data_IF_542959875211
#
_entry.id   IF_542959875211
#
_cell.length_a   1.000
_cell.length_b   1.000
_cell.length_c   1.000
_cell.angle_alpha   90.00
_cell.angle_beta   90.00
_cell.angle_gamma   90.00
#
_symmetry.space_group_name_H-M   'P 1'
#
loop_
_entity.id
_entity.type
_entity.pdbx_description
1 polymer ?
#
# COMPACT_ATOMS: atom_id res chain seq x y z
N UNK A 1 43.59 -45.40 18.33
CA UNK A 1 44.99 -45.05 17.77
C UNK A 1 45.68 -46.22 17.25
N UNK A 2 45.56 -47.43 18.05
CA UNK A 2 46.04 -49.13 17.01
C UNK A 2 45.48 -49.37 15.68
N UNK A 3 43.99 -49.02 15.40
CA UNK A 3 43.56 -49.86 14.49
C UNK A 3 43.14 -48.81 13.66
N UNK A 4 42.85 -47.36 14.17
CA UNK A 4 42.46 -46.53 12.98
C UNK A 4 40.56 -46.49 12.82
N UNK A 5 40.18 -47.46 13.68
CA UNK A 5 38.50 -47.66 13.68
C UNK A 5 37.49 -46.32 13.85
N UNK A 6 36.96 -45.81 13.49
CA UNK A 6 35.93 -44.45 13.72
C UNK A 6 35.18 -45.06 14.84
N UNK A 7 34.98 -44.64 16.11
CA UNK A 7 33.81 -45.29 17.15
C UNK A 7 33.23 -44.33 17.20
N UNK A 8 31.73 -44.52 16.10
CA UNK A 8 30.69 -43.73 16.42
C UNK A 8 29.68 -44.70 16.01
N UNK A 9 28.43 -44.77 17.52
CA UNK A 9 27.31 -45.33 17.63
C UNK A 9 26.14 -44.73 18.17
N UNK A 10 25.31 -44.90 18.07
CA UNK A 10 24.01 -44.05 18.87
C UNK A 10 24.52 -44.36 19.98
N UNK A 11 24.93 -44.71 21.21
CA UNK A 11 25.21 -44.77 22.10
C UNK A 11 26.70 -43.68 22.66
N UNK A 12 27.64 -43.78 22.18
CA UNK A 12 28.61 -43.03 21.78
C UNK A 12 28.04 -41.31 21.56
N UNK A 13 27.35 -41.06 20.46
CA UNK A 13 26.74 -40.19 19.90
C UNK A 13 25.36 -39.09 20.74
N UNK A 14 25.00 -40.04 21.86
CA UNK A 14 23.57 -40.10 22.80
C UNK A 14 24.57 -39.35 23.91
N UNK A 15 25.76 -39.85 24.52
CA UNK A 15 26.47 -39.57 25.66
C UNK A 15 27.12 -38.16 25.26
N UNK A 16 28.03 -38.06 24.14
CA UNK A 16 28.07 -36.80 23.54
C UNK A 16 27.29 -35.30 23.40
N UNK A 17 26.05 -36.41 22.83
CA UNK A 17 25.04 -34.88 22.48
C UNK A 17 24.57 -34.46 23.87
N UNK A 18 24.65 -35.14 25.07
CA UNK A 18 24.17 -34.68 26.33
C UNK A 18 25.28 -33.60 26.87
N UNK A 19 26.34 -34.60 26.90
CA UNK A 19 27.47 -33.49 27.22
C UNK A 19 27.69 -32.28 26.86
N UNK A 20 27.40 -31.89 25.19
CA UNK A 20 27.31 -30.89 24.60
C UNK A 20 26.18 -29.88 25.31
N UNK A 21 24.86 -30.27 25.57
CA UNK A 21 23.94 -29.83 26.28
C UNK A 21 24.19 -29.23 27.56
N UNK A 22 24.72 -29.73 28.32
CA UNK A 22 25.01 -29.21 29.30
C UNK A 22 26.37 -27.95 29.85
N UNK A 23 27.41 -28.57 28.78
CA UNK A 23 29.23 -28.28 28.96
C UNK A 23 28.94 -27.04 27.48
N UNK A 24 27.93 -26.96 26.67
CA UNK A 24 28.57 -26.48 25.48
C UNK A 24 29.42 -27.40 24.43
N UNK A 25 29.27 -27.13 23.19
CA UNK A 25 30.23 -27.62 22.27
C UNK A 25 31.73 -27.44 22.35
N UNK A 26 32.35 -26.60 23.12
CA UNK A 26 33.51 -26.37 24.05
C UNK A 26 34.42 -27.36 24.28
N UNK A 27 33.58 -28.25 25.03
CA UNK A 27 34.04 -29.51 25.53
C UNK A 27 34.71 -30.32 24.84
N UNK A 28 34.53 -30.53 23.07
CA UNK A 28 35.10 -31.70 22.79
C UNK A 28 36.53 -31.04 22.76
N UNK A 29 36.69 -29.41 22.93
CA UNK A 29 38.44 -28.75 22.83
C UNK A 29 39.17 -28.95 24.17
N UNK A 30 38.29 -29.15 25.27
CA UNK A 30 38.60 -28.68 26.63
C UNK A 30 38.86 -30.04 27.37
N UNK A 31 38.09 -30.84 26.84
CA UNK A 31 38.35 -32.40 27.95
C UNK A 31 38.73 -33.69 27.21
N UNK A 32 39.55 -34.41 28.01
CA UNK A 32 40.11 -35.15 27.47
C UNK A 32 39.51 -36.40 26.67
N UNK A 33 40.42 -37.08 25.50
CA UNK A 33 39.11 -38.32 24.88
C UNK A 33 38.26 -39.16 25.94
N UNK A 34 38.53 -39.95 27.14
CA UNK A 34 38.47 -40.38 27.37
C UNK A 34 37.19 -40.33 28.39
N UNK A 35 36.78 -38.92 28.82
CA UNK A 35 35.59 -38.31 29.31
C UNK A 35 34.79 -37.78 28.65
N UNK A 36 34.94 -37.94 26.74
CA UNK A 36 33.87 -37.55 25.81
C UNK A 36 33.22 -38.76 25.41
N UNK A 37 33.41 -40.42 25.79
CA UNK A 37 33.14 -41.53 25.71
C UNK A 37 31.96 -42.10 26.73
N UNK A 38 31.28 -42.68 26.51
CA UNK A 38 30.77 -43.69 27.86
C UNK A 38 31.48 -44.13 28.22
N UNK A 39 31.85 -44.64 30.11
CA UNK A 39 32.55 -45.13 30.97
C UNK A 39 32.69 -46.74 30.44
N UNK A 40 33.77 -46.75 29.94
CA UNK A 40 33.79 -48.44 29.79
C UNK A 40 34.24 -48.88 28.17
N UNK A 41 34.20 -47.93 27.02
CA UNK A 41 34.01 -47.63 25.83
C UNK A 41 35.36 -48.53 25.71
N UNK A 42 35.28 -49.56 24.76
CA UNK A 42 36.02 -50.42 24.31
C UNK A 42 35.58 -50.81 22.34
N UNK A 43 37.23 -50.19 21.72
CA UNK A 43 37.25 -50.76 20.57
C UNK A 43 35.99 -51.95 20.02
N UNK A 44 35.37 -51.79 19.36
CA UNK A 44 34.82 -53.14 18.82
C UNK A 44 36.06 -53.64 17.98
N UNK A 45 36.66 -53.61 17.14
CA UNK A 45 37.36 -54.04 16.57
C UNK A 45 39.04 -54.57 17.13
N UNK A 46 39.49 -53.77 17.71
CA UNK A 46 40.67 -54.22 18.51
C UNK A 46 40.70 -54.72 20.18
N UNK A 47 39.77 -54.15 20.30
CA UNK A 47 39.37 -53.89 21.64
C UNK A 47 40.42 -53.08 22.75
N UNK A 48 40.94 -52.24 22.20
CA UNK A 48 41.68 -51.24 22.62
C UNK A 48 40.56 -50.04 23.66
N UNK A 49 41.06 -49.62 24.37
CA UNK A 49 40.56 -48.52 25.42
C UNK A 49 40.81 -46.84 25.06
N UNK A 50 42.23 -47.18 24.59
CA UNK A 50 42.48 -45.99 24.17
C UNK A 50 42.26 -45.00 22.59
N UNK A 51 42.08 -43.78 23.09
CA UNK A 51 40.98 -43.32 21.86
C UNK A 51 41.77 -41.70 21.80
N UNK A 52 41.78 -41.82 20.28
CA UNK A 52 42.01 -40.18 20.18
C UNK A 52 40.76 -39.16 19.50
N UNK A 53 40.70 -38.35 19.54
CA UNK A 53 39.41 -37.01 19.50
C UNK A 53 40.29 -36.84 17.55
N UNK A 54 38.92 -36.45 16.74
CA UNK A 54 39.45 -35.50 15.57
C UNK A 54 39.62 -34.62 16.37
N UNK A 55 40.30 -33.44 15.14
CA UNK A 55 40.23 -32.01 15.40
C UNK A 55 39.74 -31.41 14.11
N UNK A 56 39.25 -32.03 13.32
CA UNK A 56 38.24 -31.94 12.49
C UNK A 56 37.00 -31.17 12.78
N UNK A 57 36.39 -29.59 11.87
CA UNK A 57 35.09 -29.20 12.24
C UNK A 57 34.36 -29.51 11.04
N UNK A 58 32.64 -29.05 11.17
CA UNK A 58 31.78 -29.62 10.12
C UNK A 58 32.27 -27.79 9.50
N UNK A 59 32.02 -28.05 8.03
CA UNK A 59 31.60 -26.67 7.28
C UNK A 59 30.40 -25.77 7.95
N UNK A 60 30.84 -24.46 7.71
CA UNK A 60 29.40 -23.28 8.18
C UNK A 60 28.51 -23.23 7.23
N UNK A 61 28.67 -24.44 6.13
CA UNK A 61 27.38 -24.90 4.99
C UNK A 61 26.33 -25.82 5.98
N UNK A 62 26.81 -26.42 6.69
CA UNK A 62 26.27 -28.10 7.19
C UNK A 62 25.85 -27.47 8.46
N UNK A 63 26.45 -26.63 9.28
CA UNK A 63 26.16 -25.66 10.26
C UNK A 63 24.84 -24.91 10.20
N UNK A 64 24.34 -24.14 8.98
CA UNK A 64 23.66 -23.39 9.13
C UNK A 64 22.33 -24.47 7.96
N UNK A 65 22.79 -25.08 7.19
CA UNK A 65 21.85 -25.99 7.03
C UNK A 65 21.32 -26.93 7.40
N UNK A 66 21.50 -27.17 8.79
CA UNK A 66 21.07 -27.84 9.96
C UNK A 66 19.76 -27.21 10.81
N UNK A 67 19.98 -25.56 10.38
CA UNK A 67 19.07 -24.35 11.06
C UNK A 67 17.37 -25.15 11.06
N UNK A 68 17.01 -25.53 10.37
CA UNK A 68 15.29 -26.30 10.70
C UNK A 68 15.59 -27.64 11.89
N UNK A 69 16.50 -28.20 11.79
CA UNK A 69 16.13 -28.79 12.79
C UNK A 69 16.58 -28.51 14.61
N UNK A 70 17.37 -27.64 14.65
CA UNK A 70 17.92 -26.59 15.80
C UNK A 70 16.49 -25.51 15.80
N UNK A 71 16.08 -25.06 14.68
CA UNK A 71 15.54 -23.91 15.26
C UNK A 71 13.30 -24.09 15.03
N UNK A 72 13.44 -24.99 14.31
CA UNK A 72 12.00 -25.34 13.68
C UNK A 72 11.16 -26.47 14.31
N UNK A 73 11.18 -25.90 15.43
CA UNK A 73 10.20 -26.87 16.42
C UNK A 73 9.67 -26.37 17.23
N UNK A 74 8.25 -26.99 17.90
CA UNK A 74 7.36 -27.04 18.21
C UNK A 74 7.69 -25.93 19.93
N UNK A 75 8.85 -26.63 20.43
CA UNK A 75 9.28 -25.78 21.64
C UNK A 75 9.64 -24.34 21.76
N UNK A 76 9.94 -23.78 20.25
CA UNK A 76 9.83 -22.29 19.84
C UNK A 76 8.63 -21.89 19.71
N UNK A 77 7.41 -22.29 19.14
CA UNK A 77 6.21 -21.82 18.72
C UNK A 77 6.79 -22.15 17.07
N UNK A 78 7.73 -22.73 16.39
CA UNK A 78 7.78 -22.60 15.48
C UNK A 78 7.14 -24.14 14.71
N UNK A 79 7.10 -24.30 13.18
CA UNK A 79 7.00 -25.77 12.65
C UNK A 79 7.99 -26.20 11.74
N UNK A 80 7.90 -27.40 11.36
CA UNK A 80 8.66 -27.88 10.65
C UNK A 80 7.81 -29.01 9.73
N UNK A 81 7.91 -28.72 8.28
CA UNK A 81 8.21 -27.83 7.37
C UNK A 81 7.81 -25.96 7.67
N UNK A 82 8.82 -25.11 7.17
CA UNK A 82 8.82 -23.97 7.16
C UNK A 82 8.04 -23.38 5.70
N UNK A 83 6.79 -23.01 5.75
CA UNK A 83 6.00 -22.41 4.72
C UNK A 83 6.61 -21.38 3.78
N UNK A 84 7.81 -20.79 3.88
CA UNK A 84 8.32 -20.13 2.82
C UNK A 84 9.82 -20.11 3.74
N UNK A 85 11.03 -20.27 2.73
CA UNK A 85 12.23 -20.11 2.80
C UNK A 85 12.81 -18.65 1.51
N UNK A 86 12.78 -17.46 2.34
CA UNK A 86 13.50 -16.49 1.37
C UNK A 86 14.90 -16.03 1.38
N UNK A 87 15.35 -16.00 0.36
CA UNK A 87 17.39 -15.24 0.09
C UNK A 87 17.53 -15.18 -0.65
N UNK A 88 18.59 -14.82 -1.21
CA UNK A 88 19.72 -14.41 -2.63
C UNK A 88 19.87 -15.55 -3.47
N UNK A 89 19.85 -15.25 -4.66
CA UNK A 89 20.00 -16.30 -6.02
C UNK A 89 21.39 -16.98 -5.63
N UNK A 90 22.42 -16.63 -4.48
CA UNK A 90 23.12 -17.57 -4.49
C UNK A 90 23.01 -18.78 -3.77
N UNK A 91 21.71 -18.91 -2.81
CA UNK A 91 21.36 -19.61 -2.27
C UNK A 91 21.01 -20.91 -2.53
N UNK A 92 20.62 -21.31 -3.56
CA UNK A 92 20.16 -22.40 -4.60
C UNK A 92 21.74 -23.40 -4.25
N UNK A 93 22.52 -22.74 -4.22
CA UNK A 93 24.06 -23.85 -3.90
C UNK A 93 24.36 -23.82 -2.78
N UNK A 94 23.99 -22.97 -1.68
CA UNK A 94 24.46 -22.49 -0.33
C UNK A 94 23.17 -22.95 0.74
N UNK A 95 22.66 -22.07 1.57
CA UNK A 95 21.91 -23.06 1.81
C UNK A 95 20.49 -23.62 2.36
N UNK A 96 19.66 -23.11 0.71
CA UNK A 96 18.27 -24.27 0.13
C UNK A 96 18.89 -25.60 0.38
N UNK A 97 20.22 -25.65 -0.46
CA UNK A 97 20.85 -27.18 -1.04
C UNK A 97 21.06 -27.61 0.18
N UNK A 98 21.59 -26.85 1.03
CA UNK A 98 22.34 -27.60 1.93
C UNK A 98 20.72 -28.28 3.24
N UNK A 99 20.62 -27.56 3.11
CA UNK A 99 18.97 -27.82 4.37
C UNK A 99 18.41 -28.95 3.68
N UNK A 100 18.33 -28.78 2.41
CA UNK A 100 17.45 -29.67 1.60
C UNK A 100 17.72 -31.04 2.13
N UNK A 101 19.36 -30.76 1.75
CA UNK A 101 20.11 -32.68 1.20
C UNK A 101 20.10 -32.95 3.03
N UNK A 102 20.50 -32.24 4.04
CA UNK A 102 20.45 -32.63 5.88
C UNK A 102 18.65 -32.85 5.65
N UNK A 103 17.67 -32.22 5.44
CA UNK A 103 16.04 -32.70 5.57
C UNK A 103 15.85 -34.23 5.47
N UNK A 104 16.39 -34.21 3.88
CA UNK A 104 15.85 -35.28 3.53
C UNK A 104 16.70 -36.56 4.10
N UNK A 105 18.13 -36.58 4.52
CA UNK A 105 18.36 -37.69 5.00
C UNK A 105 18.44 -37.66 6.24
N UNK A 106 17.73 -36.80 6.93
CA UNK A 106 17.22 -37.35 8.78
C UNK A 106 15.98 -36.95 8.62
N UNK A 107 15.11 -36.29 7.71
CA UNK A 107 13.49 -36.94 8.10
C UNK A 107 12.78 -36.99 7.00
N UNK A 108 13.55 -37.34 5.27
CA UNK A 108 12.55 -37.79 4.38
C UNK A 108 12.11 -36.85 3.56
N UNK A 109 11.69 -35.54 3.88
CA UNK A 109 11.34 -34.48 3.35
C UNK A 109 11.92 -33.27 3.04
N UNK A 110 11.46 -31.97 2.46
CA UNK A 110 11.83 -31.40 2.50
C UNK A 110 11.68 -30.01 3.66
N UNK A 111 12.30 -29.16 3.88
CA UNK A 111 12.27 -28.42 5.57
C UNK A 111 11.64 -26.80 5.07
N UNK A 112 10.69 -26.71 3.88
CA UNK A 112 10.04 -26.03 3.54
C UNK A 112 9.24 -26.45 2.55
N UNK A 113 7.78 -25.40 2.40
CA UNK A 113 7.06 -25.45 1.39
C UNK A 113 7.19 -24.63 0.20
N UNK A 114 7.86 -23.64 0.33
CA UNK A 114 7.93 -22.93 -0.61
C UNK A 114 9.25 -22.30 -0.80
N UNK A 115 10.00 -21.85 -2.10
CA UNK A 115 11.52 -21.25 -1.50
C UNK A 115 10.82 -20.26 -2.35
N UNK A 116 11.40 -18.70 -2.16
CA UNK A 116 11.59 -17.73 -3.19
C UNK A 116 12.94 -17.36 -3.08
N UNK A 117 12.37 -16.79 -4.43
CA UNK A 117 14.58 -15.97 -4.44
C UNK A 117 14.22 -14.45 -5.05
N UNK A 118 15.74 -13.80 -4.65
CA UNK A 118 15.57 -12.64 -5.07
C UNK A 118 16.63 -12.37 -5.66
N UNK A 119 17.01 -11.16 -6.36
CA UNK A 119 18.25 -10.67 -6.97
C UNK A 119 19.18 -9.86 -6.28
N UNK A 120 20.22 -10.01 -6.62
CA UNK A 120 21.21 -8.66 -6.35
C UNK A 120 21.06 -7.23 -5.98
N UNK A 121 21.70 -6.49 -5.17
CA UNK A 121 21.63 -5.27 -5.39
C UNK A 121 22.54 -4.50 -6.14
N UNK A 122 22.36 -3.81 -6.97
CA UNK A 122 22.92 -3.41 -8.26
C UNK A 122 23.22 -1.71 -8.48
N UNK A 123 24.43 -1.25 -8.43
CA UNK A 123 23.97 0.31 -8.53
C UNK A 123 23.36 1.01 -9.90
N UNK A 124 23.07 2.01 -10.28
CA UNK A 124 22.39 2.77 -11.17
C UNK A 124 23.09 2.56 -12.53
N UNK A 125 24.20 1.99 -12.61
CA UNK A 125 25.12 1.32 -13.81
C UNK A 125 25.06 0.39 -13.96
N UNK A 126 23.97 -0.63 -13.63
CA UNK A 126 24.30 -2.23 -13.39
C UNK A 126 25.29 -2.85 -12.80
N UNK A 127 26.45 -2.52 -12.27
CA UNK A 127 27.76 -2.69 -11.47
C UNK A 127 26.98 -3.46 -10.12
N UNK A 128 27.86 -4.72 -9.56
CA UNK A 128 28.01 -4.90 -8.29
C UNK A 128 28.40 -3.73 -7.34
N UNK A 129 27.34 -3.84 -6.09
CA UNK A 129 27.94 -2.22 -5.22
C UNK A 129 29.08 -3.33 -4.05
N UNK A 130 30.44 -2.41 -4.36
CA UNK A 130 31.78 -2.41 -3.95
C UNK A 130 31.85 -1.58 -2.99
N UNK A 131 32.57 -1.74 -1.81
CA UNK A 131 33.16 -0.69 -0.61
C UNK A 131 34.55 0.17 -1.90
N UNK A 132 35.28 -0.49 -2.38
CA UNK A 132 36.13 0.16 -3.03
C UNK A 132 36.18 0.85 -4.31
N UNK A 133 34.49 0.46 -5.20
CA UNK A 133 34.36 1.80 -6.06
C UNK A 133 33.21 2.40 -5.50
N UNK A 134 33.32 2.75 -3.84
CA UNK A 134 32.58 4.34 -3.21
C UNK A 134 30.95 4.15 -3.94
N UNK A 135 30.31 3.04 -4.38
CA UNK A 135 28.89 2.64 -5.15
C UNK A 135 28.13 1.85 -3.89
N UNK A 136 28.98 1.77 -2.94
CA UNK A 136 27.32 1.00 -1.48
C UNK A 136 27.11 2.19 -1.26
N UNK A 137 25.64 2.12 -1.09
CA UNK A 137 24.60 2.55 -0.44
C UNK A 137 24.39 2.08 0.97
N UNK A 138 24.52 2.43 2.19
CA UNK A 138 24.19 1.31 3.40
C UNK A 138 22.53 1.60 3.76
N UNK A 139 21.92 0.66 4.37
CA UNK A 139 20.65 1.16 4.78
C UNK A 139 20.21 1.80 6.15
N UNK A 140 21.54 1.89 6.98
CA UNK A 140 21.45 3.51 7.71
C UNK A 140 21.38 4.56 7.15
N UNK A 141 22.15 4.65 5.98
CA UNK A 141 22.06 5.90 5.38
C UNK A 141 21.26 6.45 4.65
N UNK A 142 20.26 5.11 4.25
CA UNK A 142 18.69 5.71 3.56
C UNK A 142 17.62 5.67 4.81
N UNK A 143 17.80 4.83 5.92
CA UNK A 143 16.68 4.86 7.14
C UNK A 143 17.06 6.36 7.66
N UNK A 144 18.00 6.85 7.69
CA UNK A 144 18.82 7.83 8.26
C UNK A 144 17.60 9.30 7.44
N UNK A 145 18.61 9.55 6.01
CA UNK A 145 17.93 10.39 5.21
C UNK A 145 16.38 10.74 4.63
N UNK A 146 15.74 9.54 4.74
CA UNK A 146 14.32 9.26 4.31
C UNK A 146 13.50 8.69 5.51
N UNK A 147 13.82 7.73 6.13
CA UNK A 147 13.23 6.64 7.15
C UNK A 147 12.79 5.15 6.83
N UNK A 148 12.26 4.59 7.58
CA UNK A 148 12.47 3.86 7.42
C UNK A 148 11.39 2.70 6.70
N UNK A 149 10.30 3.75 6.65
CA UNK A 149 9.42 3.48 5.60
C UNK A 149 9.35 3.64 3.95
N UNK A 150 10.43 3.91 3.61
CA UNK A 150 10.73 4.97 2.30
C UNK A 150 11.62 3.91 1.71
N UNK A 151 12.56 3.13 2.59
CA UNK A 151 13.77 2.35 2.56
C UNK A 151 12.43 1.10 2.15
N UNK A 152 11.52 0.59 2.97
CA UNK A 152 10.33 -0.33 3.15
C UNK A 152 9.56 -0.45 1.41
N UNK A 153 9.20 0.53 1.70
CA UNK A 153 8.64 1.21 0.05
C UNK A 153 9.47 0.75 -1.34
N UNK A 154 10.64 1.02 -0.81
CA UNK A 154 11.18 0.77 -2.65
C UNK A 154 11.45 -0.16 -2.57
N UNK A 155 11.75 -0.75 -1.67
CA UNK A 155 11.48 -2.94 -1.66
C UNK A 155 10.59 -3.00 -2.16
N UNK A 156 9.36 -2.53 -1.62
CA UNK A 156 7.87 -2.72 -2.54
C UNK A 156 7.63 -2.53 -3.78
N UNK A 157 8.60 -1.14 -4.04
CA UNK A 157 8.43 -0.86 -5.61
C UNK A 157 9.71 -1.77 -7.02
N UNK A 158 10.54 -2.70 -6.55
CA UNK A 158 11.20 -3.26 -7.05
C UNK A 158 10.60 -5.06 -7.46
N UNK A 159 11.31 -5.38 -8.91
CA UNK A 159 10.89 -6.74 -9.40
C UNK A 159 12.03 -7.29 -8.86
N UNK A 160 11.54 -7.98 -7.22
CA UNK A 160 12.79 -8.51 -6.69
C UNK A 160 13.03 -10.19 -7.57
N UNK A 161 12.62 -10.30 -8.55
CA UNK A 161 13.25 -11.75 -9.71
C UNK A 161 14.16 -11.50 -10.05
N UNK A 162 14.68 -10.15 -10.62
CA UNK A 162 16.16 -9.47 -11.40
C UNK A 162 16.83 -9.06 -9.97
N UNK A 163 17.71 -8.59 -10.94
CA UNK A 163 18.75 -7.54 -9.52
C UNK A 163 18.20 -6.28 -9.77
N UNK A 164 18.47 -5.81 -8.48
CA UNK A 164 17.50 -4.73 -7.48
C UNK A 164 18.03 -3.53 -7.97
N UNK A 165 18.02 -2.34 -8.80
CA UNK A 165 18.72 -1.11 -8.80
C UNK A 165 18.26 -0.29 -7.44
N UNK A 166 19.48 -0.37 -6.90
CA UNK A 166 19.25 1.06 -5.77
C UNK A 166 20.56 2.59 -5.85
N UNK A 167 20.10 3.75 -5.86
CA UNK A 167 20.13 4.70 -6.42
C UNK A 167 19.41 5.85 -5.02
N UNK A 168 20.29 7.08 -4.78
CA UNK A 168 19.90 8.21 -4.40
C UNK A 168 18.31 8.61 -5.05
N UNK A 169 18.54 8.99 -6.24
CA UNK A 169 18.05 9.00 -7.64
C UNK A 169 16.50 8.32 -7.47
N UNK A 170 16.55 7.00 -7.49
CA UNK A 170 15.23 6.30 -7.22
C UNK A 170 14.62 6.41 -5.93
N UNK A 171 15.90 6.49 -4.78
CA UNK A 171 14.92 6.58 -3.57
C UNK A 171 14.55 8.09 -2.85
N UNK A 172 14.67 8.80 -3.96
CA UNK A 172 14.07 10.51 -4.06
C UNK A 172 12.73 10.49 -4.47
N UNK A 173 12.50 9.37 -5.94
CA UNK A 173 11.35 9.36 -6.27
C UNK A 173 10.62 8.46 -5.43
N UNK A 174 10.75 7.29 -4.83
CA UNK A 174 9.85 6.38 -3.89
C UNK A 174 9.84 7.84 -2.72
N UNK A 175 10.44 8.35 -2.31
CA UNK A 175 10.06 9.62 -1.56
C UNK A 175 8.80 10.45 -1.39
N UNK A 176 8.64 10.62 -2.82
CA UNK A 176 7.75 11.81 -3.67
C UNK A 176 6.37 10.56 -3.66
N UNK A 177 5.99 9.42 -4.00
CA UNK A 177 5.21 8.64 -3.80
C UNK A 177 4.73 8.62 -2.39
N UNK A 178 6.03 7.76 -1.49
CA UNK A 178 5.48 8.12 -0.17
C UNK A 178 5.00 9.78 0.67
N UNK A 179 5.11 10.26 0.13
CA UNK A 179 4.80 11.64 0.81
C UNK A 179 3.54 12.38 -0.17
N UNK A 180 2.90 11.57 -1.55
CA UNK A 180 1.81 11.14 -1.89
C UNK A 180 0.52 10.94 -0.88
N UNK A 181 1.04 9.53 -0.88
CA UNK A 181 0.36 8.48 -0.10
C UNK A 181 0.17 9.38 1.32
N UNK A 182 0.66 9.61 2.39
CA UNK A 182 0.97 10.43 3.55
C UNK A 182 0.07 11.69 3.33
N UNK A 183 0.18 12.11 2.49
CA UNK A 183 -0.77 13.51 2.39
C UNK A 183 -2.11 13.15 2.22
N UNK A 184 -2.38 12.16 1.29
CA UNK A 184 -3.93 11.60 0.94
C UNK A 184 -4.16 11.44 2.57
N UNK A 185 -3.52 10.14 3.19
CA UNK A 185 -3.62 9.77 4.63
C UNK A 185 -4.11 11.17 5.57
N UNK A 186 -3.17 12.19 5.03
CA UNK A 186 -3.36 13.35 5.67
C UNK A 186 -4.86 14.10 5.51
N UNK A 187 -4.97 14.08 4.81
CA UNK A 187 -6.47 15.10 4.02
C UNK A 187 -7.58 13.96 4.74
N UNK A 188 -7.66 12.34 4.58
CA UNK A 188 -8.59 11.93 5.27
C UNK A 188 -8.78 11.58 6.47
N UNK A 189 -8.06 12.05 7.13
CA UNK A 189 -7.41 12.19 8.63
C UNK A 189 -8.13 13.54 9.07
N UNK A 190 -7.43 14.48 8.68
CA UNK A 190 -8.02 15.94 9.12
C UNK A 190 -9.51 16.21 8.65
N UNK A 191 -10.31 15.16 7.92
CA UNK A 191 -11.76 15.62 7.40
C UNK A 191 -12.67 14.41 8.17
N UNK A 192 -12.38 14.01 9.15
CA UNK A 192 -12.92 13.11 10.73
C UNK A 192 -13.10 13.25 11.65
N UNK A 193 -12.62 14.54 12.06
CA UNK A 193 -12.17 15.54 13.46
C UNK A 193 -13.47 15.26 14.02
N UNK A 194 -14.53 15.66 13.64
CA UNK A 194 -16.36 15.43 14.44
C UNK A 194 -16.56 14.79 13.51
N UNK A 195 -16.44 13.18 13.21
CA UNK A 195 -17.00 12.29 12.44
C UNK A 195 -17.16 11.32 13.78
N UNK A 196 -18.07 10.68 13.87
CA UNK A 196 -17.94 9.57 15.35
C UNK A 196 -19.03 7.99 14.68
N UNK A 197 -18.50 7.13 14.04
CA UNK A 197 -18.71 6.16 13.36
C UNK A 197 -20.06 5.75 13.78
N UNK A 198 -20.50 5.47 14.87
CA UNK A 198 -21.07 4.81 15.86
C UNK A 198 -22.94 6.02 15.52
N UNK A 199 -22.47 7.30 15.33
CA UNK A 199 -23.72 8.26 15.44
C UNK A 199 -23.71 8.47 13.69
N UNK A 200 -22.86 8.99 12.86
CA UNK A 200 -22.70 9.54 11.96
C UNK A 200 -22.73 8.94 10.18
N UNK A 201 -22.22 7.56 10.73
CA UNK A 201 -22.17 6.58 9.63
C UNK A 201 -23.70 6.33 8.88
N UNK A 202 -23.45 6.47 7.62
CA UNK A 202 -24.73 6.69 6.39
C UNK A 202 -24.63 5.34 5.64
N UNK A 203 -26.06 4.66 5.62
CA UNK A 203 -25.86 3.48 4.79
C UNK A 203 -26.02 3.80 3.52
N UNK A 204 -25.40 2.64 3.01
CA UNK A 204 -25.04 2.71 1.18
C UNK A 204 -25.93 2.79 0.61
N UNK A 205 -27.29 2.73 1.07
CA UNK A 205 -28.39 3.64 0.24
C UNK A 205 -28.95 4.48 -0.11
N UNK A 206 -28.53 5.70 1.21
CA UNK A 206 -28.75 6.96 1.70
C UNK A 206 -27.09 7.80 1.43
N UNK A 207 -26.26 7.12 0.76
CA UNK A 207 -24.67 8.14 0.58
C UNK A 207 -25.22 7.76 -1.02
N UNK A 208 -24.73 9.33 -1.30
CA UNK A 208 -24.25 10.17 -2.81
C UNK A 208 -23.73 9.21 -3.51
N UNK A 209 -24.24 9.22 -5.11
CA UNK A 209 -23.52 8.09 -5.95
C UNK A 209 -21.96 8.09 -5.88
N UNK A 210 -21.52 9.65 -6.00
CA UNK A 210 -19.68 9.60 -5.90
C UNK A 210 -18.83 9.44 -4.94
N UNK A 211 -19.61 9.12 -3.00
CA UNK A 211 -18.86 8.49 -2.51
C UNK A 211 -18.81 6.68 -2.99
N UNK A 212 -20.03 6.78 -3.23
CA UNK A 212 -20.32 4.70 -3.30
C UNK A 212 -19.45 4.81 -4.50
N UNK A 213 -19.14 5.42 -5.42
CA UNK A 213 -18.22 4.92 -6.42
C UNK A 213 -16.71 5.34 -6.22
N UNK A 214 -16.42 5.93 -5.01
CA UNK A 214 -15.05 5.56 -4.38
C UNK A 214 -14.60 5.14 -3.75
N UNK A 215 -15.95 3.97 -2.93
CA UNK A 215 -15.69 3.26 -2.18
C UNK A 215 -15.83 1.65 -3.42
N UNK A 216 -16.19 1.93 -4.79
CA UNK A 216 -16.07 0.76 -5.81
C UNK A 216 -14.45 0.94 -6.07
N UNK A 217 -14.19 2.13 -6.31
CA UNK A 217 -12.77 2.02 -6.95
C UNK A 217 -11.71 1.52 -5.70
N UNK A 218 -12.16 1.67 -4.63
CA UNK A 218 -10.97 1.16 -2.89
C UNK A 218 -11.47 -0.33 -3.44
N UNK A 219 -12.58 -0.69 -3.57
CA UNK A 219 -12.45 -2.06 -3.54
C UNK A 219 -12.09 -3.16 -4.49
N UNK A 220 -11.63 -2.61 -5.67
CA UNK A 220 -10.86 -2.35 -6.84
C UNK A 220 -9.61 -2.65 -6.18
N UNK A 221 -8.74 -1.58 -5.49
CA UNK A 221 -7.62 -1.42 -5.55
C UNK A 221 -7.61 -2.61 -4.14
N UNK A 222 -8.36 -3.21 -3.26
CA UNK A 222 -8.64 -4.01 -2.19
C UNK A 222 -8.49 -5.25 -2.90
N UNK A 223 -9.32 -5.80 -3.90
CA UNK A 223 -9.13 -6.73 -4.52
C UNK A 223 -7.53 -6.97 -5.41
N UNK A 224 -7.13 -6.46 -6.06
CA UNK A 224 -6.08 -6.43 -6.83
C UNK A 224 -4.54 -6.46 -5.33
N UNK A 225 -4.17 -5.58 -4.70
CA UNK A 225 -3.75 -5.47 -3.51
C UNK A 225 -3.44 -6.94 -2.64
N UNK A 226 -5.00 -7.61 -1.96
CA UNK A 226 -4.79 -8.88 -1.83
C UNK A 226 -4.34 -10.26 -2.16
N UNK A 227 -4.80 -9.89 -4.02
CA UNK A 227 -3.72 -11.24 -4.75
C UNK A 227 -2.52 -10.57 -4.86
N UNK A 228 -2.17 -9.77 -5.06
CA UNK A 228 -0.56 -9.57 -5.17
C UNK A 228 -0.12 -10.12 -4.07
N UNK A 229 -0.22 -9.51 -2.43
CA UNK A 229 0.15 -10.52 -1.51
C UNK A 229 0.44 -11.52 -1.77
N UNK A 230 -0.90 -12.58 -2.05
CA UNK A 230 -0.80 -13.88 -2.03
C UNK A 230 0.05 -14.54 -3.15
N UNK A 231 -0.05 -13.88 -4.14
CA UNK A 231 1.20 -13.96 -5.10
C UNK A 231 2.45 -13.38 -4.77
N UNK A 232 2.75 -13.18 -4.06
CA UNK A 232 4.05 -12.20 -3.48
C UNK A 232 4.49 -11.06 -4.63
N UNK A 233 3.30 -10.65 -5.87
CA UNK A 233 3.47 -9.70 -6.35
C UNK A 233 3.99 -8.03 -5.76
N UNK A 234 4.92 -8.03 -4.91
CA UNK A 234 4.84 -6.45 -4.24
C UNK A 234 4.70 -5.58 -5.13
N UNK A 235 5.48 -5.23 -6.58
CA UNK A 235 6.15 -4.18 -7.25
C UNK A 235 4.33 -3.52 -7.77
N UNK A 236 3.48 -4.58 -8.06
CA UNK A 236 2.37 -3.81 -8.31
C UNK A 236 1.77 -3.63 -7.34
N UNK A 237 1.67 -3.83 -6.69
CA UNK A 237 0.87 -3.47 -5.34
C UNK A 237 1.35 -1.74 -5.17
N UNK A 238 2.67 -1.56 -4.90
CA UNK A 238 3.44 0.12 -5.24
C UNK A 238 2.50 0.87 -6.31
N UNK A 239 2.30 0.18 -7.35
CA UNK A 239 2.12 1.07 -8.57
C UNK A 239 0.30 1.34 -8.07
N UNK A 240 -0.12 0.33 -7.90
CA UNK A 240 -1.65 0.01 -7.93
C UNK A 240 -1.79 0.95 -7.03
N UNK A 241 -1.09 1.15 -5.73
CA UNK A 241 -1.33 2.25 -4.21
C UNK A 241 -1.26 3.82 -4.73
N UNK A 242 0.07 3.07 -5.62
CA UNK A 242 0.33 5.26 -5.92
C UNK A 242 -0.87 5.68 -7.07
N UNK A 243 -1.35 4.85 -8.09
CA UNK A 243 -2.48 5.30 -8.76
C UNK A 243 -3.84 5.36 -8.39
N UNK A 244 -3.68 4.96 -7.17
CA UNK A 244 -5.16 5.46 -6.28
C UNK A 244 -5.17 6.34 -5.60
N UNK A 245 -3.71 6.55 -4.71
CA UNK A 245 -3.60 7.45 -4.25
C UNK A 245 -3.92 9.05 -5.25
N UNK A 246 -3.20 8.95 -6.08
CA UNK A 246 -2.81 9.77 -7.23
C UNK A 246 -3.93 10.08 -7.91
N UNK A 247 -4.87 9.47 -8.54
CA UNK A 247 -5.42 9.57 -9.69
C UNK A 247 -7.15 9.39 -8.77
N UNK A 248 -7.10 8.66 -8.20
CA UNK A 248 -8.72 8.23 -7.74
C UNK A 248 -8.97 8.99 -6.62
N UNK A 249 -7.88 9.00 -5.74
CA UNK A 249 -8.49 9.85 -4.53
C UNK A 249 -8.02 11.02 -4.86
N UNK A 250 -6.95 11.61 -5.38
CA UNK A 250 -5.91 13.27 -5.06
C UNK A 250 -6.52 13.89 -5.85
N UNK A 251 -6.55 13.60 -7.53
CA UNK A 251 -6.79 14.41 -8.47
C UNK A 251 -8.49 14.40 -9.01
N UNK A 252 -9.43 13.31 -8.01
CA UNK A 252 -10.84 13.37 -8.62
C UNK A 252 -11.60 13.41 -6.93
N UNK A 253 -11.78 12.38 -6.14
CA UNK A 253 -12.55 12.15 -5.22
C UNK A 253 -12.30 13.19 -4.07
N UNK A 254 -11.27 13.69 -3.67
CA UNK A 254 -10.56 14.51 -1.93
C UNK A 254 -10.76 15.24 -2.92
N UNK A 255 -10.72 16.39 -4.17
CA UNK A 255 -10.39 17.29 -4.98
C UNK A 255 -11.94 17.56 -4.72
N UNK A 256 -12.79 17.24 -5.38
CA UNK A 256 -14.35 17.45 -5.56
C UNK A 256 -14.70 17.61 -4.63
N UNK A 257 -14.31 16.97 -3.27
CA UNK A 257 -15.08 16.80 -1.93
C UNK A 257 -15.44 17.76 -1.41
N UNK A 258 -13.77 18.67 -1.42
CA UNK A 258 -13.40 19.93 -0.63
C UNK A 258 -14.65 20.59 -0.15
N UNK A 259 -15.15 21.22 -1.59
CA UNK A 259 -16.42 21.87 -1.90
C UNK A 259 -17.69 21.38 -0.49
N UNK A 260 -17.80 20.17 -0.58
CA UNK A 260 -19.26 19.51 0.67
C UNK A 260 -18.35 19.50 1.77
N UNK A 261 -17.07 19.15 2.00
CA UNK A 261 -16.41 19.10 3.77
C UNK A 261 -16.36 20.39 4.03
N UNK A 262 -16.15 21.56 3.27
CA UNK A 262 -15.85 22.49 3.83
C UNK A 262 -16.91 23.71 4.25
N UNK A 263 -17.84 23.56 3.15
CA UNK A 263 -19.22 24.38 2.75
C UNK A 263 -20.25 24.06 3.54
N UNK A 264 -20.89 22.60 3.28
CA UNK A 264 -21.75 22.40 4.20
C UNK A 264 -21.68 22.25 5.28
N UNK A 265 -22.65 22.12 6.09
CA UNK A 265 -22.93 22.13 7.78
C UNK A 265 -22.55 21.19 8.31
N UNK A 266 -22.30 20.99 9.08
CA UNK A 266 -21.61 19.91 10.10
C UNK A 266 -21.95 18.70 10.17
N UNK A 267 -23.43 18.52 10.45
CA UNK A 267 -24.25 17.31 10.09
C UNK A 267 -25.41 17.11 9.24
N UNK A 268 -24.61 18.03 7.78
CA UNK A 268 -25.56 17.69 6.37
C UNK A 268 -25.25 16.75 5.89
N UNK A 269 -26.68 15.68 5.42
CA UNK A 269 -26.18 14.61 5.13
C UNK A 269 -25.43 14.18 4.00
N UNK A 270 -25.53 15.42 2.95
CA UNK A 270 -24.21 14.92 1.93
C UNK A 270 -23.15 14.68 2.44
N UNK A 271 -22.57 16.19 3.63
CA UNK A 271 -21.27 15.44 4.60
C UNK A 271 -20.85 14.12 4.78
N UNK A 272 -22.17 14.02 5.63
CA UNK A 272 -22.10 12.28 6.24
C UNK A 272 -21.51 11.45 5.51
N UNK A 273 -22.55 11.89 4.00
CA UNK A 273 -22.00 10.34 3.51
C UNK A 273 -20.49 10.49 2.81
N UNK A 274 -20.15 11.67 2.60
CA UNK A 274 -18.63 11.77 2.18
C UNK A 274 -17.55 11.43 3.24
N UNK A 275 -17.76 11.47 4.53
CA UNK A 275 -17.18 11.29 6.06
C UNK A 275 -17.00 9.74 6.16
N UNK A 276 -18.34 8.82 6.25
CA UNK A 276 -18.57 7.69 5.94
C UNK A 276 -17.52 7.21 4.61
N UNK A 277 -17.84 7.30 3.43
CA UNK A 277 -16.71 6.87 2.64
C UNK A 277 -15.24 6.85 2.69
N UNK A 278 -14.57 8.36 3.57
CA UNK A 278 -13.34 8.23 3.80
C UNK A 278 -13.16 7.56 5.15
N UNK A 279 -13.70 7.70 5.87
CA UNK A 279 -13.72 6.73 6.69
C UNK A 279 -13.51 5.27 6.86
N UNK A 280 -14.09 4.52 5.86
CA UNK A 280 -14.21 2.98 5.44
C UNK A 280 -13.03 3.07 4.81
N UNK A 281 -12.63 3.84 3.58
CA UNK A 281 -11.59 3.74 2.71
C UNK A 281 -10.10 4.09 3.58
N UNK A 282 -10.39 5.46 4.28
CA UNK A 282 -8.95 4.99 5.48
C UNK A 282 -8.52 4.12 6.51
N UNK A 283 -9.55 3.86 7.27
CA UNK A 283 -9.25 2.97 7.86
C UNK A 283 -8.71 1.55 7.28
N UNK A 284 -9.41 0.93 6.23
CA UNK A 284 -9.43 -0.47 5.24
C UNK A 284 -7.56 -0.24 4.40
N UNK A 285 -7.94 0.94 3.98
CA UNK A 285 -6.30 1.35 3.45
C UNK A 285 -5.09 1.31 4.53
N UNK A 286 -5.01 1.44 5.77
CA UNK A 286 -3.89 1.66 7.14
C UNK A 286 -3.97 0.47 6.68
N UNK A 287 -4.88 -0.94 7.59
CA UNK A 287 -4.73 -2.34 7.43
C UNK A 287 -4.12 -2.60 6.11
N UNK A 288 -4.48 -2.24 4.86
CA UNK A 288 -3.96 -2.98 3.93
C UNK A 288 -2.30 -2.53 4.07
N UNK A 289 -1.90 -1.91 4.02
CA UNK A 289 -0.96 -0.75 4.14
C UNK A 289 0.57 -0.90 4.95
N UNK A 290 -0.24 -1.61 6.20
CA UNK A 290 0.32 -2.02 7.10
C UNK A 290 1.56 -3.17 7.36
N UNK A 291 1.69 -3.81 6.47
CA UNK A 291 2.64 -4.71 6.31
C UNK A 291 3.87 -3.90 5.25
N UNK A 292 3.55 -2.82 4.50
CA UNK A 292 4.58 -2.10 3.78
C UNK A 292 5.08 -0.74 4.69
N UNK A 293 4.00 -0.10 5.54
CA UNK A 293 4.31 1.10 5.81
C UNK A 293 4.22 0.90 7.15
N UNK A 294 4.86 0.50 8.01
CA UNK A 294 4.18 0.27 9.52
C UNK A 294 4.03 0.99 10.48
N UNK A 295 5.44 2.26 10.25
CA UNK A 295 5.14 3.11 11.26
C UNK A 295 4.40 4.35 10.52
N UNK A 296 4.03 4.86 9.55
CA UNK A 296 3.11 5.54 9.04
C UNK A 296 1.66 5.26 9.22
N UNK A 297 1.41 4.02 9.15
CA UNK A 297 -0.07 3.72 9.06
C UNK A 297 -0.04 3.67 10.36
N UNK A 298 0.64 2.79 11.50
CA UNK A 298 0.54 2.96 12.96
C UNK A 298 0.23 4.51 13.29
N UNK A 299 1.10 5.50 13.12
CA UNK A 299 0.71 6.98 13.68
C UNK A 299 -0.66 7.06 12.80
N UNK A 300 -0.69 7.35 11.63
CA UNK A 300 -2.45 7.14 11.36
C UNK A 300 -3.46 6.33 12.40
N UNK A 301 -3.47 5.62 12.26
CA UNK A 301 -4.16 4.39 13.02
C UNK A 301 -4.89 5.11 14.58
N UNK A 302 -3.67 5.18 14.90
CA UNK A 302 -3.38 5.94 16.40
C UNK A 302 -4.43 7.53 16.82
N UNK A 303 -4.26 7.99 15.09
CA UNK A 303 -5.13 9.63 14.92
C UNK A 303 -6.24 9.14 14.75
N UNK A 304 -7.14 8.10 14.51
CA UNK A 304 -7.98 7.70 13.77
C UNK A 304 -9.18 8.12 15.04
N UNK A 305 -10.34 8.79 14.49
CA UNK A 305 -11.22 9.05 15.82
C UNK A 305 -11.63 6.97 16.97
N UNK A 306 -11.77 7.54 18.03
CA UNK A 306 -11.76 6.34 18.52
C UNK A 306 -12.91 5.53 18.38
N UNK A 307 -14.44 5.99 17.93
CA UNK A 307 -14.79 4.86 17.28
C UNK A 307 -14.66 4.13 16.25
N UNK A 308 -13.53 4.10 15.64
CA UNK A 308 -12.85 3.62 14.46
C UNK A 308 -11.88 2.46 14.64
N UNK A 309 -11.14 2.66 16.25
CA UNK A 309 -9.93 1.75 16.08
C UNK A 309 -10.86 0.69 17.13
N UNK A 310 -11.12 -0.42 16.49
CA UNK A 310 -11.35 -1.97 16.90
C UNK A 310 -10.44 -2.43 17.55
N UNK A 311 -9.38 -2.17 17.85
CA UNK A 311 -7.81 -2.87 17.87
C UNK A 311 -6.65 -1.65 18.49
N UNK A 312 -5.68 -1.77 19.52
CA UNK A 312 -5.02 -0.98 20.16
C UNK A 312 -3.62 -0.82 19.06
N UNK A 313 -3.64 -1.33 18.07
CA UNK A 313 -2.51 -1.11 17.01
C UNK A 313 -3.18 -1.70 15.91
N UNK A 314 -2.99 -0.84 14.74
CA UNK A 314 -3.01 -1.12 12.92
C UNK A 314 -2.38 -2.49 12.81
N UNK A 315 -1.16 -2.83 13.42
CA UNK A 315 -0.78 -4.41 13.06
C UNK A 315 -1.45 -5.75 13.94
N UNK A 316 -2.46 -5.04 14.59
CA UNK A 316 -3.20 -6.53 15.55
C UNK A 316 -4.45 -6.54 14.43
N UNK A 317 -4.72 -5.77 14.05
CA UNK A 317 -6.39 -5.37 12.80
C UNK A 317 -5.77 -6.39 11.72
N UNK A 318 -6.79 -7.13 11.26
CA UNK A 318 -7.40 -7.99 10.12
C UNK A 318 -7.31 -7.32 8.74
N UNK A 319 -6.34 -7.94 7.78
CA UNK A 319 -6.81 -7.46 6.70
C UNK A 319 -8.50 -7.42 5.80
N UNK A 320 -8.41 -6.14 4.91
CA UNK A 320 -9.54 -5.37 4.95
C UNK A 320 -10.38 -6.67 3.95
N UNK A 321 -11.24 -7.21 4.04
CA UNK A 321 -12.12 -8.19 3.29
C UNK A 321 -12.69 -7.33 1.92
N UNK A 322 -13.34 -7.88 0.67
CA UNK A 322 -13.74 -7.80 -0.93
C UNK A 322 -14.63 -7.45 -0.11
N UNK A 323 -15.64 -5.90 -0.24
CA UNK A 323 -17.50 -5.48 -0.30
C UNK A 323 -17.91 -6.63 -1.30
N UNK A 324 -18.58 -7.41 -1.26
CA UNK A 324 -19.46 -8.18 -1.86
C UNK A 324 -20.97 -7.39 -2.39
N UNK A 325 -20.70 -5.88 -2.33
CA UNK A 325 -22.16 -5.54 -3.05
C UNK A 325 -21.43 -5.13 -4.08
N UNK A 326 -22.25 -5.04 -5.44
CA UNK A 326 -22.33 -5.01 -6.93
C UNK A 326 -23.29 -3.53 -7.29
N UNK A 327 -23.18 -2.58 -7.76
CA UNK A 327 -23.54 -1.88 -9.16
C UNK A 327 -23.00 -1.42 -10.32
N UNK A 328 -22.98 -2.94 -11.12
CA UNK A 328 -22.27 -2.44 -12.10
C UNK A 328 -22.50 -1.47 -12.91
N UNK A 329 -24.06 -1.13 -13.15
CA UNK A 329 -24.70 -0.34 -13.66
C UNK A 329 -24.05 1.75 -13.21
N UNK A 330 -24.16 1.24 -12.01
CA UNK A 330 -23.67 3.10 -11.25
C UNK A 330 -22.16 2.97 -11.89
N UNK A 331 -21.21 1.62 -12.01
CA UNK A 331 -19.81 1.88 -12.10
C UNK A 331 -19.68 1.96 -13.65
N UNK A 332 -20.54 2.07 -14.70
CA UNK A 332 -20.52 2.12 -15.98
C UNK A 332 -20.92 3.22 -16.65
N UNK A 333 -21.78 4.13 -15.61
CA UNK A 333 -22.21 5.05 -15.83
C UNK A 333 -21.51 6.19 -15.19
N UNK A 334 -20.46 5.78 -14.26
CA UNK A 334 -19.80 6.98 -13.80
C UNK A 334 -18.12 6.61 -14.40
N UNK A 335 -17.92 5.30 -14.93
CA UNK A 335 -16.48 5.41 -15.79
C UNK A 335 -16.87 6.21 -16.59
N UNK A 336 -18.47 6.77 -17.51
CA UNK A 336 -18.29 7.37 -18.56
C UNK A 336 -18.92 8.77 -18.28
N UNK A 337 -18.94 8.84 -17.22
CA UNK A 337 -18.72 10.64 -15.99
C UNK A 337 -17.45 10.88 -15.98
N UNK A 338 -16.45 10.06 -15.96
CA UNK A 338 -14.74 10.08 -15.67
C UNK A 338 -14.11 10.63 -16.94
N UNK A 339 -14.58 9.64 -18.08
CA UNK A 339 -14.23 10.20 -19.45
C UNK A 339 -14.79 11.82 -19.57
N UNK A 340 -15.97 11.82 -19.59
CA UNK A 340 -16.42 13.21 -19.67
C UNK A 340 -15.69 14.65 -19.14
N UNK A 341 -15.73 14.29 -17.23
CA UNK A 341 -14.70 15.22 -16.57
C UNK A 341 -13.17 14.99 -17.21
N UNK A 342 -12.77 13.99 -17.84
CA UNK A 342 -11.59 14.13 -18.78
C UNK A 342 -11.27 15.50 -19.42
N UNK A 343 -12.20 14.73 -20.49
CA UNK A 343 -12.53 16.22 -21.71
C UNK A 343 -12.89 17.45 -21.14
N UNK A 344 -13.72 18.01 -20.08
CA UNK A 344 -13.65 19.35 -19.28
C UNK A 344 -12.57 19.55 -18.91
N UNK A 345 -11.97 18.98 -18.11
CA UNK A 345 -10.58 19.30 -17.47
C UNK A 345 -9.59 20.22 -18.53
N UNK A 346 -9.30 18.95 -19.98
CA UNK A 346 -8.42 19.34 -20.90
C UNK A 346 -9.28 20.73 -21.34
N UNK A 347 -10.74 21.55 -21.49
CA UNK A 347 -11.04 22.60 -21.88
C UNK A 347 -10.69 23.59 -20.89
N UNK A 348 -10.78 23.45 -19.79
CA UNK A 348 -10.69 24.28 -18.49
C UNK A 348 -8.91 24.59 -18.53
N UNK A 349 -8.08 23.29 -18.83
CA UNK A 349 -6.50 23.87 -19.06
C UNK A 349 -6.23 24.54 -20.20
N UNK A 350 -7.02 24.24 -20.93
CA UNK A 350 -6.63 25.31 -22.37
C UNK A 350 -6.87 26.71 -21.95
N UNK A 351 -8.50 27.28 -21.44
CA UNK A 351 -8.81 28.49 -20.43
C UNK A 351 -7.88 29.05 -20.03
N UNK A 352 -6.88 28.27 -19.46
CA UNK A 352 -5.92 28.72 -18.17
C UNK A 352 -4.97 29.17 -18.67
N UNK A 353 -4.50 28.64 -19.84
CA UNK A 353 -3.08 29.04 -20.87
C UNK A 353 -3.32 30.46 -21.56
N UNK A 354 -4.96 30.41 -21.77
CA UNK A 354 -4.97 31.76 -22.63
C UNK A 354 -5.14 32.74 -21.34
N UNK A 355 -4.97 32.74 -20.12
CA UNK A 355 -5.48 33.58 -19.29
C UNK A 355 -6.63 33.86 -18.68
N UNK A 356 -7.86 33.12 -19.19
CA UNK A 356 -9.06 33.96 -18.88
C UNK A 356 -9.42 33.25 -17.47
N UNK A 357 -9.39 32.68 -17.43
CA UNK A 357 -9.51 31.80 -16.11
C UNK A 357 -8.39 31.61 -14.88
N UNK A 358 -7.88 31.39 -13.66
CA UNK A 358 -7.57 31.34 -12.77
C UNK A 358 -7.32 29.91 -11.93
N UNK A 359 -8.31 29.58 -11.49
CA UNK A 359 -9.30 28.34 -10.71
C UNK A 359 -10.34 27.90 -11.68
N UNK A 360 -10.49 26.56 -11.59
CA UNK A 360 -11.62 25.86 -12.10
C UNK A 360 -12.94 26.66 -12.23
N UNK A 361 -13.62 27.57 -10.52
CA UNK A 361 -14.38 27.70 -10.43
C UNK A 361 -14.71 29.20 -10.87
N UNK A 362 -13.79 29.98 -11.67
CA UNK A 362 -13.70 31.16 -12.36
C UNK A 362 -14.20 30.66 -13.75
N UNK A 363 -14.99 29.12 -13.72
CA UNK A 363 -15.18 28.99 -15.24
C UNK A 363 -16.98 28.59 -14.98
N UNK A 364 -17.71 28.48 -16.07
CA UNK A 364 -18.97 27.81 -16.51
C UNK A 364 -18.13 27.12 -17.41
N UNK A 365 -19.23 25.73 -17.80
CA UNK A 365 -18.96 25.21 -18.76
C UNK A 365 -20.48 25.05 -19.56
N UNK A 366 -20.22 24.81 -20.99
CA UNK A 366 -21.86 24.64 -21.43
C UNK A 366 -21.06 23.59 -22.29
N UNK A 367 -22.56 22.57 -22.31
CA UNK A 367 -22.47 21.51 -22.84
C UNK A 367 -23.77 21.56 -23.62
N UNK A 368 -23.63 21.09 -25.02
CA UNK A 368 -24.59 20.45 -25.89
C UNK A 368 -24.09 18.90 -25.95
N UNK A 369 -25.55 18.33 -26.01
CA UNK A 369 -24.86 16.68 -26.04
C UNK A 369 -25.90 15.88 -26.78
N UNK A 370 -25.96 15.12 -27.80
CA UNK A 370 -26.96 14.24 -28.11
C UNK A 370 -27.03 12.54 -27.52
N UNK A 371 -27.94 11.75 -28.07
CA UNK A 371 -28.07 10.08 -27.80
C UNK A 371 -27.97 9.82 -25.96
N UNK A 372 -27.24 8.95 -26.15
CA UNK A 372 -27.12 8.41 -25.01
C UNK A 372 -26.42 9.34 -23.94
N UNK A 373 -25.41 10.12 -24.22
CA UNK A 373 -24.28 11.01 -23.80
C UNK A 373 -25.42 12.03 -23.24
N UNK A 374 -26.50 12.85 -23.64
CA UNK A 374 -27.23 13.61 -23.11
C UNK A 374 -28.25 12.75 -22.26
N UNK A 375 -28.55 11.23 -21.76
CA UNK A 375 -29.69 10.69 -21.03
C UNK A 375 -28.84 10.69 -19.84
N UNK A 376 -27.25 10.65 -20.16
CA UNK A 376 -26.31 10.27 -19.00
C UNK A 376 -25.70 11.81 -18.40
N UNK A 377 -26.00 12.34 -18.99
CA UNK A 377 -25.49 14.21 -18.45
C UNK A 377 -26.59 14.68 -17.85
N UNK A 378 -27.93 14.29 -18.25
CA UNK A 378 -29.62 14.97 -17.59
C UNK A 378 -29.29 14.22 -16.16
N UNK A 379 -29.15 13.19 -16.40
CA UNK A 379 -29.41 12.51 -14.79
C UNK A 379 -28.44 12.91 -14.06
N UNK A 380 -26.83 13.12 -14.29
CA UNK A 380 -25.83 13.41 -13.03
C UNK A 380 -26.09 14.96 -13.41
N UNK A 381 -27.21 15.81 -13.70
CA UNK A 381 -26.98 17.05 -14.32
C UNK A 381 -26.57 18.29 -13.06
N UNK A 382 -27.26 17.88 -11.85
CA UNK A 382 -27.06 18.34 -10.56
C UNK A 382 -25.81 18.02 -9.48
N UNK A 383 -25.17 17.02 -9.96
CA UNK A 383 -23.79 16.72 -9.36
C UNK A 383 -22.54 17.63 -10.66
N UNK A 384 -23.06 17.79 -11.43
CA UNK A 384 -21.84 17.77 -12.60
C UNK A 384 -20.85 19.55 -11.99
N UNK A 385 -21.27 20.10 -11.82
CA UNK A 385 -20.83 21.57 -10.87
C UNK A 385 -19.62 21.36 -9.92
N UNK A 386 -20.28 20.06 -9.29
CA UNK A 386 -19.24 20.17 -8.02
C UNK A 386 -18.12 18.73 -8.81
N UNK A 387 -18.78 17.99 -9.94
CA UNK A 387 -17.58 16.95 -10.66
C UNK A 387 -16.74 17.44 -11.29
N UNK A 388 -17.51 19.18 -11.60
CA UNK A 388 -15.80 19.67 -12.90
C UNK A 388 -15.76 20.32 -12.05
N UNK A 389 -15.54 21.06 -10.57
CA UNK A 389 -15.17 21.89 -9.56
C UNK A 389 -15.25 23.70 -10.46
N UNK A 390 -16.59 23.62 -10.75
CA UNK A 390 -16.87 24.73 -11.78
C UNK A 390 -17.77 25.71 -11.06
N UNK A 391 -18.35 26.80 -11.49
CA UNK A 391 -19.26 27.64 -11.03
C UNK A 391 -21.06 27.63 -11.09
N UNK A 392 -20.73 26.82 -12.61
CA UNK A 392 -22.05 26.56 -13.10
C UNK A 392 -21.71 25.44 -14.43
N UNK A 393 -22.89 24.74 -15.20
CA UNK A 393 -23.06 23.72 -16.04
C UNK A 393 -24.10 23.92 -16.57
N UNK A 394 -23.92 24.56 -17.88
CA UNK A 394 -25.17 24.84 -18.75
C UNK A 394 -25.51 24.22 -19.86
N UNK A 395 -26.85 23.28 -20.22
CA UNK A 395 -27.00 22.80 -21.33
C UNK A 395 -27.25 23.90 -22.59
N UNK A 396 -26.62 23.57 -23.51
CA UNK A 396 -27.38 23.94 -25.01
C UNK A 396 -28.39 23.51 -25.65
N UNK A 397 -29.24 23.76 -25.85
CA UNK A 397 -30.26 23.04 -27.15
C UNK A 397 -29.85 22.89 -28.57
N UNK A 398 -29.27 23.90 -28.72
CA UNK A 398 -27.74 24.08 -30.20
C UNK A 398 -26.78 23.61 -30.16
N UNK A 399 -26.12 23.41 -31.58
CA UNK A 399 -24.84 22.90 -31.65
C UNK A 399 -24.39 23.56 -31.40
N UNK A 400 -22.61 23.39 -30.54
CA UNK A 400 -21.95 24.49 -30.33
C UNK A 400 -20.98 24.64 -31.73
N UNK A 401 -20.82 26.41 -31.49
CA UNK A 401 -19.80 26.64 -32.75
C UNK A 401 -18.91 27.44 -33.02
N UNK A 402 -17.72 27.75 -33.00
CA UNK A 402 -16.70 28.78 -32.67
C UNK A 402 -15.58 28.29 -32.27
N UNK A 403 -14.19 28.59 -32.03
CA UNK A 403 -13.14 28.66 -31.36
C UNK A 403 -13.09 28.07 -29.80
N UNK A 404 -12.26 27.25 -29.53
CA UNK A 404 -12.50 26.86 -27.93
C UNK A 404 -13.77 26.08 -27.73
N UNK A 405 -14.28 24.79 -28.53
CA UNK A 405 -15.49 24.20 -28.46
C UNK A 405 -14.29 22.84 -28.99
N UNK A 406 -14.61 22.34 -28.15
CA UNK A 406 -14.30 20.44 -27.90
C UNK A 406 -15.21 19.69 -28.43
N UNK A 407 -15.29 19.09 -29.78
CA UNK A 407 -15.96 17.91 -29.96
C UNK A 407 -15.49 16.31 -29.60
N UNK A 408 -16.24 15.71 -28.72
CA UNK A 408 -16.27 14.67 -28.11
C UNK A 408 -17.22 13.66 -28.29
N UNK A 409 -16.95 12.02 -27.57
CA UNK A 409 -18.18 10.90 -28.67
C UNK A 409 -19.03 10.90 -29.78
N UNK A 410 -17.67 10.92 -30.65
CA UNK A 410 -18.22 10.90 -32.00
C UNK A 410 -19.11 12.08 -32.60
N UNK A 411 -19.15 13.15 -31.93
CA UNK A 411 -20.20 14.65 -32.35
C UNK A 411 -20.74 14.49 -31.30
N UNK A 412 -21.44 13.39 -30.56
CA UNK A 412 -22.37 13.31 -29.71
C UNK A 412 -21.79 14.45 -28.10
N UNK A 413 -21.25 14.55 -27.88
CA UNK A 413 -21.09 15.97 -26.76
C UNK A 413 -19.82 17.17 -27.28
N UNK A 414 -20.37 18.31 -27.06
CA UNK A 414 -19.55 18.93 -27.53
C UNK A 414 -19.00 20.21 -26.25
N UNK A 415 -18.21 20.67 -25.71
CA UNK A 415 -17.80 21.19 -24.72
C UNK A 415 -17.36 22.58 -24.53
N UNK A 416 -17.89 23.80 -24.27
CA UNK A 416 -17.35 25.48 -24.28
C UNK A 416 -17.13 25.61 -22.86
N UNK A 417 -16.15 25.93 -22.52
CA UNK A 417 -15.70 26.72 -21.31
C UNK A 417 -15.70 28.08 -21.65
N UNK A 418 -16.60 28.65 -20.63
CA UNK A 418 -16.03 30.14 -20.71
C UNK A 418 -15.93 30.88 -19.38
N UNK A 419 -15.74 32.09 -19.12
CA UNK A 419 -15.38 32.22 -17.43
C UNK A 419 -16.97 32.79 -16.99
N UNK A 420 -17.15 32.24 -15.96
CA UNK A 420 -17.91 32.37 -14.75
C UNK A 420 -18.75 33.66 -14.90
N UNK A 421 -20.20 34.02 -14.97
CA UNK A 421 -21.03 35.91 -14.87
C UNK A 421 -21.06 35.33 -13.13
N UNK A 422 -21.03 36.89 -13.01
CA UNK A 422 -21.43 37.46 -11.76
C UNK A 422 -20.54 37.82 -10.80
N UNK A 423 -20.42 37.48 -9.07
CA UNK A 423 -19.44 37.92 -8.28
C UNK A 423 -18.96 36.33 -7.46
N UNK A 424 -17.54 36.54 -7.08
CA UNK A 424 -17.21 35.44 -6.34
C UNK A 424 -17.75 35.76 -5.00
N UNK A 425 -18.11 34.34 -4.62
CA UNK A 425 -18.63 34.40 -2.92
C UNK A 425 -17.30 34.04 -2.32
N UNK A 426 -17.04 34.89 -1.11
CA UNK A 426 -16.28 34.84 -0.70
C UNK A 426 -15.62 33.61 0.58
N UNK A 427 -16.76 32.84 0.50
CA UNK A 427 -16.78 31.27 1.40
C UNK A 427 -17.14 30.33 0.62
N UNK A 428 -17.25 30.30 -0.34
CA UNK A 428 -16.99 28.81 -1.25
C UNK A 428 -16.57 29.26 -2.73
N UNK A 429 -16.39 30.46 -2.87
CA UNK A 429 -14.93 30.76 -3.89
C UNK A 429 -16.20 30.64 -5.10
N UNK A 430 -17.58 30.04 -5.47
CA UNK A 430 -18.41 29.68 -6.32
C UNK A 430 -18.66 31.22 -7.04
N UNK A 431 -18.88 31.41 -8.07
CA UNK A 431 -19.40 33.06 -8.62
C UNK A 431 -21.40 32.89 -8.71
N UNK A 432 -21.58 33.76 -8.15
CA UNK A 432 -23.00 33.87 -8.81
C UNK A 432 -23.64 35.40 -9.37
N UNK A 433 -24.53 35.24 -9.53
CA UNK A 433 -25.45 36.59 -9.99
C UNK A 433 -26.34 36.90 -8.81
N UNK A 434 -26.41 36.21 -8.15
CA UNK A 434 -27.14 36.29 -6.73
C UNK A 434 -26.69 36.43 -5.86
N UNK A 435 -25.12 36.72 -5.58
CA UNK A 435 -24.75 37.17 -4.27
C UNK A 435 -25.43 38.10 -3.39
N UNK A 436 -25.81 38.27 -2.03
CA UNK A 436 -26.63 38.82 -1.56
C UNK A 436 -28.02 39.35 -1.25
N UNK A 437 -28.30 38.05 -2.24
CA UNK A 437 -29.63 37.94 -1.88
C UNK A 437 -30.74 37.32 -1.09
N UNK A 438 -29.84 36.27 0.17
CA UNK A 438 -30.07 36.15 1.01
C UNK A 438 -30.69 37.07 2.05
N UNK A 439 -32.00 36.89 2.83
CA UNK A 439 -32.15 37.52 3.86
C UNK A 439 -31.09 37.53 4.73
N UNK A 440 -31.26 38.95 5.61
CA UNK A 440 -30.04 38.95 6.60
C UNK A 440 -28.32 38.58 6.67
N UNK A 441 -28.33 37.67 5.61
CA UNK A 441 -26.76 37.43 5.10
C UNK A 441 -26.49 38.29 3.85
N UNK A 442 -25.28 39.22 3.60
CA UNK A 442 -24.75 39.93 2.95
C UNK A 442 -23.43 39.61 2.49
N UNK A 443 -23.16 39.41 1.31
CA UNK A 443 -22.34 39.25 0.73
C UNK A 443 -21.91 37.91 0.04
N UNK A 444 -22.74 36.99 0.47
CA UNK A 444 -22.36 35.37 0.18
C UNK A 444 -23.72 35.01 -1.02
N UNK A 445 -23.14 33.83 -1.33
CA UNK A 445 -24.20 33.21 -2.76
C UNK A 445 -25.41 32.33 -1.78
N UNK A 446 -26.56 32.60 -3.01
CA UNK A 446 -27.57 31.71 -1.68
C UNK A 446 -27.31 30.26 -1.22
N UNK A 447 -26.36 29.71 -1.15
CA UNK A 447 -26.18 28.51 -1.10
C UNK A 447 -25.50 28.67 0.31
N UNK A 448 -24.45 29.47 0.13
CA UNK A 448 -23.52 29.86 1.25
C UNK A 448 -24.38 30.61 2.63
N UNK A 449 -25.45 31.51 2.50
CA UNK A 449 -26.37 31.97 2.65
C UNK A 449 -27.34 31.34 3.36
N UNK A 450 -27.89 30.62 3.41
CA UNK A 450 -29.23 29.30 3.78
C UNK A 450 -28.05 29.05 4.67
N UNK A 451 -26.78 28.19 4.64
CA UNK A 451 -26.15 27.60 5.42
C UNK A 451 -25.66 27.96 6.87
N UNK A 452 -25.53 29.87 6.70
CA UNK A 452 -25.40 30.28 7.80
C UNK A 452 -26.09 30.60 8.57
N UNK A 453 -27.50 31.57 7.78
CA UNK A 453 -28.48 31.57 8.43
C UNK A 453 -29.40 30.75 9.09
N UNK A 454 -29.21 29.41 8.83
CA UNK A 454 -29.84 28.08 9.94
C UNK A 454 -29.48 28.15 11.37
N UNK A 455 -28.79 29.24 11.33
CA UNK A 455 -27.87 29.06 13.27
C UNK A 455 -29.21 29.59 14.34
#
# INVERSE_FOLDING_TARGET
DECNEPIVSDETLKFFQNLVREKGVEVWYLEETDSLLPPGTKCPKCGSKSFSKGNDILDVWFESGSSHLAVLKPENGLQWPSDLYLEGSDQHRGWFQISLLIAMATRGAPPFSTVLTHGFMIDENGRAMHKSLGNVISPNEITDKYGADVLRLWVTSEDYRNDIVLSFNLLDQVAEVYRRIRNTIRFMLGNLYDFDATKHSVSLEDMEEMDIYALMKFNELKKKVLSYYELMEFHKIFHSVHYFCAEDMSAFYLDVLKDRLYIEKPDSPRRRSAQTAISKILKEFLLLMAPIIPFTTEEAYQNLPDTMRDVESVHLGDLPTIDEWERPELYSRWEKLMEVRGEVNKALEDLRKSGDIGHSLDAEVVLYSEGEVRELLNRAKQILPELFIVSSVVFSEERLEGEGVSVVFDGDLMIKVRKAEGEKCPRCWHYSKEIGMVRDVKGLCPRCGIIISDK
#
